data_IF_596297762421
#
_entry.id   IF_596297762421
#
_cell.length_a   1.000
_cell.length_b   1.000
_cell.length_c   1.000
_cell.angle_alpha   90.00
_cell.angle_beta   90.00
_cell.angle_gamma   90.00
#
_symmetry.space_group_name_H-M   'P 1'
#
loop_
_entity.id
_entity.type
_entity.pdbx_description
1 polymer ?
#
# COMPACT_ATOMS: atom_id res chain seq x y z
N UNK A 1 12.66 -14.29 -17.53
CA UNK A 1 11.70 -13.01 -16.67
C UNK A 1 11.73 -12.28 -18.11
N UNK A 2 10.60 -12.46 -17.91
CA UNK A 2 9.92 -11.12 -19.38
C UNK A 2 10.94 -9.44 -19.32
N UNK A 3 11.27 -9.66 -20.41
CA UNK A 3 12.15 -7.87 -20.21
C UNK A 3 10.94 -6.92 -20.07
N UNK A 4 11.38 -5.92 -19.35
CA UNK A 4 9.99 -4.71 -19.26
C UNK A 4 10.21 -4.03 -20.24
N UNK A 5 8.88 -3.81 -20.65
CA UNK A 5 8.62 -2.64 -22.24
C UNK A 5 8.25 -1.40 -21.05
N UNK A 6 8.79 -0.19 -22.54
CA UNK A 6 8.53 1.46 -22.24
C UNK A 6 7.38 1.15 -21.13
N UNK A 7 6.24 0.19 -21.22
CA UNK A 7 4.89 0.99 -20.65
C UNK A 7 4.59 0.40 -19.25
N UNK A 8 6.04 -0.83 -19.03
CA UNK A 8 5.54 -0.89 -17.53
C UNK A 8 6.81 0.06 -16.85
N UNK A 9 7.63 0.72 -17.63
CA UNK A 9 7.98 1.90 -16.84
C UNK A 9 7.65 3.45 -16.56
N UNK A 10 6.74 3.37 -17.79
CA UNK A 10 5.67 4.53 -17.19
C UNK A 10 4.32 4.38 -16.28
N UNK A 11 4.23 2.97 -16.38
CA UNK A 11 3.22 2.96 -15.35
C UNK A 11 3.48 3.49 -13.95
N UNK A 12 5.17 2.47 -13.97
CA UNK A 12 5.78 2.34 -12.35
C UNK A 12 6.27 3.88 -11.88
N UNK A 13 6.57 4.64 -12.86
CA UNK A 13 6.75 6.52 -12.75
C UNK A 13 5.19 7.09 -12.20
N UNK A 14 4.05 6.47 -13.06
CA UNK A 14 2.75 7.02 -12.93
C UNK A 14 2.25 6.23 -11.30
N UNK A 15 2.33 4.93 -10.69
CA UNK A 15 2.65 4.63 -9.53
C UNK A 15 2.81 4.93 -8.42
N UNK A 16 4.45 5.35 -9.06
CA UNK A 16 5.34 6.08 -7.92
C UNK A 16 4.73 7.48 -8.01
N UNK A 17 4.27 8.04 -8.63
CA UNK A 17 3.53 9.53 -8.50
C UNK A 17 2.17 9.87 -8.02
N UNK A 18 1.58 8.61 -7.93
CA UNK A 18 -0.02 8.53 -7.43
C UNK A 18 0.41 8.13 -6.02
N UNK A 19 1.14 7.36 -5.30
CA UNK A 19 1.45 6.78 -4.03
C UNK A 19 2.27 7.67 -3.34
N UNK A 20 3.24 8.31 -3.90
CA UNK A 20 4.34 9.87 -3.23
C UNK A 20 2.85 10.64 -3.37
N UNK A 21 2.19 11.38 -4.31
CA UNK A 21 1.14 12.49 -4.00
C UNK A 21 0.12 11.92 -2.73
N UNK A 22 -0.05 10.66 -2.34
CA UNK A 22 -1.56 10.40 -1.31
C UNK A 22 -0.65 10.32 -0.05
N UNK A 23 0.16 10.70 0.32
CA UNK A 23 1.03 11.59 1.79
C UNK A 23 0.64 12.97 2.36
N UNK A 24 1.03 13.59 1.06
CA UNK A 24 0.48 14.91 1.15
C UNK A 24 -0.82 14.81 1.05
N UNK A 25 -2.01 14.39 0.46
CA UNK A 25 -3.50 14.57 0.23
C UNK A 25 -3.68 14.03 1.94
N UNK A 26 -3.06 13.55 2.34
CA UNK A 26 -3.80 12.62 3.79
C UNK A 26 -3.13 13.85 4.71
N UNK A 27 -1.96 14.48 4.85
CA UNK A 27 -1.41 15.33 5.80
C UNK A 27 -2.21 16.93 5.21
N UNK A 28 -3.01 16.94 3.82
CA UNK A 28 -3.98 18.69 3.85
C UNK A 28 -5.30 17.60 4.77
N UNK A 29 -5.95 16.71 4.04
CA UNK A 29 -6.93 15.86 4.73
C UNK A 29 -7.01 16.43 6.43
N UNK A 30 -5.81 15.56 6.80
CA UNK A 30 -5.97 15.60 8.03
C UNK A 30 -5.85 17.01 8.87
N UNK A 31 -5.90 18.11 8.01
CA UNK A 31 -6.25 19.39 8.86
C UNK A 31 -7.59 19.74 9.01
N UNK A 32 -8.44 19.06 8.35
CA UNK A 32 -9.72 19.36 8.30
C UNK A 32 -11.18 17.98 8.77
N UNK A 33 -10.44 17.10 8.47
CA UNK A 33 -10.73 15.96 8.54
C UNK A 33 -10.18 14.66 10.22
N UNK A 34 -10.97 14.38 10.89
CA UNK A 34 -10.43 13.26 12.07
C UNK A 34 -10.09 11.96 10.96
N UNK A 35 -8.66 11.30 11.62
CA UNK A 35 -7.80 10.44 10.70
C UNK A 35 -8.85 9.49 10.42
N UNK A 36 -9.74 8.83 10.92
CA UNK A 36 -10.46 7.78 11.32
C UNK A 36 -11.99 8.23 10.28
N UNK A 37 -12.50 9.57 10.30
CA UNK A 37 -13.68 9.82 9.22
C UNK A 37 -12.73 9.84 7.62
N UNK A 38 -11.33 10.10 7.52
CA UNK A 38 -10.65 10.13 5.88
C UNK A 38 -10.38 8.85 6.04
N UNK A 39 -10.30 7.65 6.55
CA UNK A 39 -9.87 6.69 6.04
C UNK A 39 -10.85 5.59 5.85
N UNK A 40 -12.48 6.13 6.27
CA UNK A 40 -13.61 5.63 6.14
C UNK A 40 -14.05 6.05 4.78
N UNK A 41 -14.26 7.54 4.31
CA UNK A 41 -14.47 8.33 3.27
C UNK A 41 -13.50 7.19 2.18
N UNK A 42 -12.25 7.04 2.34
CA UNK A 42 -11.11 6.68 1.16
C UNK A 42 -11.99 4.87 1.31
N UNK A 43 -12.02 4.68 2.02
CA UNK A 43 -12.38 2.98 2.28
C UNK A 43 -14.03 2.71 1.28
N UNK A 44 -14.81 3.77 1.43
CA UNK A 44 -15.72 3.97 1.13
C UNK A 44 -16.12 4.20 -0.33
N UNK A 45 -15.50 5.22 -1.06
CA UNK A 45 -15.18 5.34 -2.65
C UNK A 45 -14.85 3.97 -2.88
N UNK A 46 -13.56 3.61 -2.45
CA UNK A 46 -13.16 2.35 -3.33
C UNK A 46 -13.84 1.53 -3.41
N UNK A 47 -14.37 0.57 -2.85
CA UNK A 47 -15.57 0.02 -2.46
C UNK A 47 -16.83 0.29 -3.83
N UNK A 48 -17.32 1.01 -3.42
CA UNK A 48 -18.20 1.72 -4.55
C UNK A 48 -17.53 1.80 -6.10
N UNK A 49 -16.02 2.16 -6.28
CA UNK A 49 -15.44 1.86 -7.29
C UNK A 49 -15.48 0.85 -7.73
N UNK A 50 -14.75 -0.03 -6.66
CA UNK A 50 -14.81 -1.78 -6.85
C UNK A 50 -16.15 -1.98 -7.65
N UNK A 51 -16.95 -1.91 -6.69
CA UNK A 51 -18.38 -2.52 -7.03
C UNK A 51 -18.59 -2.45 -8.46
N UNK A 52 -18.72 -1.22 -8.75
CA UNK A 52 -19.17 -0.28 -10.37
C UNK A 52 -18.35 -1.46 -11.11
N UNK A 53 -17.30 -1.49 -11.22
CA UNK A 53 -16.08 -2.19 -12.14
C UNK A 53 -16.60 -3.41 -11.94
N UNK A 54 -17.25 -4.34 -10.58
CA UNK A 54 -17.17 -5.71 -10.34
C UNK A 54 -18.62 -5.96 -11.09
N UNK A 55 -19.63 -4.73 -11.64
CA UNK A 55 -21.04 -5.11 -11.89
C UNK A 55 -20.62 -4.78 -13.76
N UNK A 56 -19.91 -3.36 -13.77
CA UNK A 56 -19.38 -3.62 -15.60
C UNK A 56 -18.80 -4.75 -15.98
N UNK A 57 -18.09 -5.64 -15.37
CA UNK A 57 -17.21 -6.88 -15.44
C UNK A 57 -18.50 -8.06 -15.62
N UNK A 58 -18.94 -7.84 -15.00
CA UNK A 58 -20.39 -9.24 -14.70
C UNK A 58 -19.15 -10.10 -13.82
N UNK A 59 -18.56 -9.47 -12.88
CA UNK A 59 -17.84 -10.24 -12.00
C UNK A 59 -18.42 -10.55 -10.91
N UNK A 60 -18.63 -12.35 -10.11
CA UNK A 60 -19.84 -11.98 -9.38
C UNK A 60 -18.93 -12.13 -8.27
N UNK A 61 -19.92 -10.83 -7.08
CA UNK A 61 -19.28 -10.70 -5.71
C UNK A 61 -19.45 -11.49 -4.87
N UNK A 62 -18.65 -12.66 -4.13
CA UNK A 62 -18.41 -13.69 -3.40
C UNK A 62 -18.42 -13.33 -1.92
N UNK A 63 -19.80 -11.81 -1.89
CA UNK A 63 -19.65 -10.96 -0.50
C UNK A 63 -20.11 -11.90 0.40
N UNK A 64 -21.07 -13.14 -0.04
CA UNK A 64 -21.21 -13.83 1.31
C UNK A 64 -21.20 -15.29 1.32
N UNK A 65 -19.66 -15.45 1.11
CA UNK A 65 -18.83 -16.81 1.09
C UNK A 65 -19.21 -17.64 2.57
N UNK A 66 -18.76 -18.85 2.48
CA UNK A 66 -18.35 -19.35 3.49
C UNK A 66 -17.08 -18.43 4.22
N UNK A 67 -15.76 -17.85 3.48
CA UNK A 67 -14.62 -17.27 3.72
C UNK A 67 -14.65 -16.15 4.24
N UNK A 68 -16.12 -15.46 4.61
CA UNK A 68 -16.22 -14.24 4.97
C UNK A 68 -15.92 -13.65 5.90
N UNK A 69 -15.51 -14.47 6.85
CA UNK A 69 -14.97 -13.73 8.14
C UNK A 69 -13.19 -14.26 7.58
N UNK A 70 -12.90 -14.78 6.97
CA UNK A 70 -11.35 -14.40 6.20
C UNK A 70 -11.08 -13.32 5.73
N UNK A 71 -12.37 -13.04 4.68
CA UNK A 71 -11.96 -11.56 3.74
C UNK A 71 -11.86 -10.49 4.87
N UNK A 72 -13.15 -10.45 5.90
CA UNK A 72 -12.88 -9.47 6.86
C UNK A 72 -11.85 -9.05 7.66
N UNK A 73 -11.27 -10.35 8.40
CA UNK A 73 -9.97 -10.59 8.93
C UNK A 73 -9.16 -10.11 8.22
N UNK A 74 -9.21 -10.14 7.09
CA UNK A 74 -7.45 -9.61 5.85
C UNK A 74 -8.43 -8.32 5.71
N UNK A 75 -9.58 -7.69 5.30
CA UNK A 75 -9.61 -6.62 5.07
C UNK A 75 -9.20 -5.41 6.12
N UNK A 76 -9.30 -5.96 7.59
CA UNK A 76 -9.45 -5.13 8.79
C UNK A 76 -7.55 -5.08 8.88
N UNK A 77 -6.82 -6.07 8.67
CA UNK A 77 -5.86 -6.28 9.33
C UNK A 77 -4.60 -5.23 7.94
N UNK A 78 -4.95 -5.64 6.72
CA UNK A 78 -4.54 -5.36 5.55
C UNK A 78 -4.59 -3.83 5.50
N UNK A 79 -5.62 -3.03 5.46
CA UNK A 79 -5.85 -1.90 5.21
C UNK A 79 -6.90 -1.43 5.99
N UNK A 80 -7.62 -1.91 7.35
CA UNK A 80 -8.35 -0.70 8.21
C UNK A 80 -7.39 -0.02 8.84
N UNK A 81 -6.73 -0.97 9.71
CA UNK A 81 -6.11 -0.94 11.07
C UNK A 81 -4.77 0.09 10.12
N UNK A 82 -3.45 -0.38 9.00
CA UNK A 82 -2.21 0.42 8.77
C UNK A 82 -3.26 1.47 8.37
N UNK A 83 -4.13 2.04 7.73
CA UNK A 83 -4.62 3.47 7.15
C UNK A 83 -4.59 4.31 7.78
N UNK A 84 -5.36 3.60 9.17
CA UNK A 84 -5.82 4.48 10.27
C UNK A 84 -4.47 4.86 11.25
N UNK A 85 -3.39 3.57 11.05
CA UNK A 85 -2.24 4.08 11.82
C UNK A 85 -1.28 5.32 11.00
N UNK A 86 -1.22 4.74 9.46
CA UNK A 86 -0.68 6.06 8.91
C UNK A 86 -1.70 7.61 8.77
N UNK A 87 -2.67 7.13 8.44
CA UNK A 87 -3.70 8.75 8.85
C UNK A 87 -2.99 9.82 10.38
N UNK A 88 -3.00 8.48 11.36
CA UNK A 88 -2.81 8.85 12.24
C UNK A 88 -1.46 9.81 12.70
N UNK A 89 -0.11 8.54 12.08
CA UNK A 89 1.36 8.93 11.95
C UNK A 89 1.57 10.21 11.36
N UNK A 90 0.53 10.44 9.87
CA UNK A 90 0.87 11.45 9.16
C UNK A 90 0.30 12.92 9.11
N UNK A 91 -0.73 12.76 10.60
CA UNK A 91 -1.27 14.01 11.19
C UNK A 91 -0.45 14.92 12.18
N UNK A 92 0.45 13.85 12.67
CA UNK A 92 1.51 14.44 13.79
C UNK A 92 2.49 14.49 12.93
N UNK A 93 3.45 14.18 12.36
CA UNK A 93 4.99 14.29 10.97
C UNK A 93 4.65 14.71 10.21
N UNK A 94 5.62 15.02 9.62
CA UNK A 94 5.64 15.70 8.03
C UNK A 94 5.35 14.98 6.80
N UNK A 95 4.48 15.32 5.99
CA UNK A 95 3.95 14.30 4.87
C UNK A 95 5.13 13.62 4.39
N UNK A 96 6.43 14.13 4.14
CA UNK A 96 7.52 13.83 3.30
C UNK A 96 8.12 12.56 4.03
N UNK A 97 8.40 12.94 5.82
CA UNK A 97 9.03 11.61 7.14
C UNK A 97 7.88 10.39 6.77
N UNK A 98 6.95 10.70 6.66
CA UNK A 98 5.66 9.49 6.48
C UNK A 98 5.97 8.80 5.31
N UNK A 99 6.32 9.77 3.87
CA UNK A 99 6.69 8.84 2.71
C UNK A 99 8.35 8.26 3.25
N UNK A 100 9.20 9.14 3.49
CA UNK A 100 10.30 8.44 4.20
C UNK A 100 10.07 6.49 5.09
N UNK A 101 9.37 6.93 5.96
CA UNK A 101 9.25 5.76 6.90
C UNK A 101 8.39 4.70 6.02
N UNK A 102 7.58 5.21 5.04
CA UNK A 102 6.96 3.93 4.43
C UNK A 102 7.82 3.71 3.47
N UNK A 103 8.96 4.13 2.57
CA UNK A 103 9.63 3.52 2.02
C UNK A 103 10.86 2.70 2.60
N UNK A 104 10.52 2.15 3.94
CA UNK A 104 11.65 0.91 4.60
C UNK A 104 10.44 -0.10 4.37
N UNK A 105 9.50 -0.17 3.65
CA UNK A 105 8.26 -1.44 4.02
C UNK A 105 8.24 -2.69 3.13
N UNK A 106 9.48 -2.09 1.88
CA UNK A 106 9.32 -3.10 0.64
C UNK A 106 10.94 -3.69 1.37
N UNK A 107 11.35 -3.05 2.09
CA UNK A 107 13.17 -3.09 2.34
C UNK A 107 12.72 -4.29 3.35
N UNK A 108 11.79 -3.83 4.31
CA UNK A 108 12.14 -4.81 6.08
C UNK A 108 10.38 -6.02 5.23
N UNK A 109 9.98 -5.68 4.05
CA UNK A 109 9.30 -6.77 3.67
C UNK A 109 10.40 -8.02 2.80
N UNK A 110 10.99 -7.52 2.39
CA UNK A 110 12.31 -8.31 1.69
C UNK A 110 12.99 -8.97 2.19
N UNK A 111 13.82 -8.22 3.62
CA UNK A 111 13.70 -9.14 4.51
C UNK A 111 12.98 -10.08 5.45
N UNK A 112 12.04 -9.83 5.87
CA UNK A 112 10.95 -10.49 6.26
C UNK A 112 10.50 -12.12 5.39
N UNK A 113 10.40 -11.78 3.89
CA UNK A 113 10.23 -12.79 3.34
C UNK A 113 11.51 -13.51 2.69
N UNK A 114 12.78 -13.41 3.21
CA UNK A 114 14.00 -14.14 3.41
C UNK A 114 13.84 -15.53 4.29
N UNK A 115 13.69 -14.79 5.63
CA UNK A 115 13.31 -15.85 7.27
C UNK A 115 12.30 -16.95 6.68
N UNK A 116 11.40 -16.29 6.29
CA UNK A 116 9.69 -16.81 6.53
C UNK A 116 9.41 -17.32 5.27
N UNK A 117 9.61 -17.06 4.17
CA UNK A 117 9.21 -17.82 3.05
C UNK A 117 10.23 -18.82 2.18
N UNK A 118 10.09 -19.62 1.81
CA UNK A 118 11.01 -20.68 1.16
C UNK A 118 11.57 -20.46 -0.11
N UNK A 119 10.81 -20.13 -1.03
CA UNK A 119 10.55 -19.32 -2.21
C UNK A 119 11.36 -17.77 -2.68
N UNK A 120 11.58 -17.22 -1.66
CA UNK A 120 11.72 -15.90 -1.80
C UNK A 120 12.99 -15.32 -1.08
N UNK A 121 13.84 -16.33 -1.40
CA UNK A 121 15.32 -15.82 -0.56
C UNK A 121 16.43 -14.64 -1.26
N UNK A 122 17.14 -13.83 -0.53
CA UNK A 122 17.54 -13.45 -0.76
C UNK A 122 19.26 -13.86 -1.95
N UNK A 123 19.46 -13.39 -2.73
CA UNK A 123 20.53 -13.24 -3.88
C UNK A 123 21.23 -12.33 -3.26
N UNK A 124 22.25 -12.46 -4.15
CA UNK A 124 23.35 -11.44 -3.79
C UNK A 124 23.13 -9.69 -4.51
N UNK A 125 22.24 -9.74 -5.35
CA UNK A 125 21.84 -8.65 -6.29
C UNK A 125 20.84 -7.97 -5.64
N UNK A 126 19.99 -8.83 -5.02
CA UNK A 126 18.84 -8.41 -3.75
C UNK A 126 19.56 -8.15 -2.37
N UNK A 127 20.48 -8.55 -2.41
CA UNK A 127 20.91 -7.99 -0.86
C UNK A 127 21.20 -6.77 -1.36
N UNK A 128 22.90 -6.49 -2.36
CA UNK A 128 22.90 -4.82 -2.92
C UNK A 128 22.00 -3.99 -3.05
N UNK A 129 20.84 -4.18 -3.39
CA UNK A 129 19.75 -4.01 -3.59
C UNK A 129 18.61 -2.85 -2.25
N UNK A 130 18.74 -4.04 -1.50
CA UNK A 130 18.39 -3.89 -0.52
C UNK A 130 19.34 -2.80 0.68
N UNK A 131 20.62 -2.84 0.48
CA UNK A 131 21.42 -2.11 1.22
C UNK A 131 21.82 -1.05 0.63
N UNK A 132 21.80 -0.73 -0.82
CA UNK A 132 21.67 0.46 -1.89
C UNK A 132 20.06 1.55 -1.13
N UNK A 133 18.92 1.00 -1.20
CA UNK A 133 17.82 1.25 -0.76
C UNK A 133 17.48 1.74 0.77
N UNK A 134 18.17 1.25 1.92
CA UNK A 134 18.42 1.45 2.91
C UNK A 134 19.15 2.81 3.02
N UNK A 135 20.88 2.93 2.69
CA UNK A 135 21.45 3.91 2.37
C UNK A 135 20.57 5.06 1.56
N UNK A 136 19.64 4.79 1.09
CA UNK A 136 18.76 6.07 -0.35
C UNK A 136 17.72 6.75 1.04
N UNK A 137 17.60 5.90 2.61
CA UNK A 137 16.39 6.39 3.24
C UNK A 137 17.47 7.28 4.22
N UNK A 138 18.56 6.61 5.04
CA UNK A 138 19.35 7.97 5.78
C UNK A 138 19.54 8.83 5.08
#
# INVERSE_FOLDING_TARGET
MREPKTIDVLLLILLGAIWGSAFFNIKIATYTYDPITLVFVRVFFALLALVIYCNYKKIKILAFSKDWKMYALVGLTNITIPFILIAYGTNVVDSYLSAILMSTTPLSGTLLAHFFTRNEKLNVLKSVGVSIGFLGIV
#
